data_IF_026437102481
#
_entry.id   IF_026437102481
#
_cell.length_a   1.000
_cell.length_b   1.000
_cell.length_c   1.000
_cell.angle_alpha   90.00
_cell.angle_beta   90.00
_cell.angle_gamma   90.00
#
_symmetry.space_group_name_H-M   'P 1'
#
loop_
_entity.id
_entity.type
_entity.pdbx_description
1 polymer ?
#
# COMPACT_ATOMS: atom_id res chain seq x y z
N UNK A 1 17.34 -32.95 -6.61
CA UNK A 1 16.84 -32.12 -6.48
C UNK A 1 17.66 -30.73 -6.66
N UNK A 2 18.46 -30.74 -6.01
CA UNK A 2 19.67 -29.87 -6.33
C UNK A 2 20.15 -29.60 -7.49
N UNK A 3 19.66 -29.81 -8.23
CA UNK A 3 20.49 -29.49 -10.35
C UNK A 3 19.57 -29.52 -10.74
N UNK A 4 18.53 -28.78 -10.75
CA UNK A 4 17.47 -28.12 -11.84
C UNK A 4 16.95 -26.76 -11.68
N UNK A 5 17.60 -26.36 -10.57
CA UNK A 5 17.45 -24.58 -10.14
C UNK A 5 18.94 -24.52 -9.35
N UNK A 6 19.21 -22.97 -10.00
CA UNK A 6 20.00 -22.39 -9.49
C UNK A 6 19.75 -21.80 -7.89
N UNK A 7 20.36 -21.77 -7.02
CA UNK A 7 20.52 -21.02 -5.58
C UNK A 7 19.19 -19.77 -5.69
N UNK A 8 19.85 -18.82 -6.64
CA UNK A 8 18.99 -17.60 -6.88
C UNK A 8 17.24 -18.25 -7.13
N UNK A 9 17.11 -18.85 -7.72
CA UNK A 9 15.72 -19.30 -8.48
C UNK A 9 15.19 -19.90 -7.49
N UNK A 10 15.59 -20.83 -6.47
CA UNK A 10 14.66 -21.35 -4.71
C UNK A 10 15.30 -20.17 -4.29
N UNK A 11 15.79 -19.02 -4.08
CA UNK A 11 15.44 -17.84 -2.97
C UNK A 11 13.85 -16.96 -3.87
N UNK A 12 14.17 -17.03 -5.23
CA UNK A 12 13.09 -16.06 -5.48
C UNK A 12 11.57 -17.14 -5.51
N UNK A 13 11.25 -17.95 -5.42
CA UNK A 13 10.74 -18.79 -5.11
C UNK A 13 9.96 -18.73 -4.05
N UNK A 14 10.81 -19.08 -2.83
CA UNK A 14 10.44 -18.62 -1.77
C UNK A 14 10.35 -17.36 -1.36
N UNK A 15 10.59 -16.01 -1.93
CA UNK A 15 10.12 -14.74 -1.54
C UNK A 15 8.67 -14.74 -2.24
N UNK A 16 8.44 -14.85 -3.94
CA UNK A 16 7.19 -14.98 -4.14
C UNK A 16 5.93 -15.78 -3.49
N UNK A 17 6.11 -17.01 -3.26
CA UNK A 17 5.48 -17.50 -2.20
C UNK A 17 5.06 -17.13 -0.77
N UNK A 18 5.85 -16.20 -0.46
CA UNK A 18 6.19 -15.69 1.02
C UNK A 18 4.89 -13.96 0.61
N UNK A 19 5.03 -13.71 -0.27
CA UNK A 19 4.44 -12.60 -1.03
C UNK A 19 3.09 -12.84 -1.16
N UNK A 20 2.99 -13.92 -2.25
CA UNK A 20 1.33 -14.34 -2.42
C UNK A 20 0.50 -14.59 -1.08
N UNK A 21 1.27 -15.42 -0.33
CA UNK A 21 0.52 -16.02 1.03
C UNK A 21 0.68 -14.69 1.85
N UNK A 22 0.99 -13.56 2.27
CA UNK A 22 0.88 -12.28 2.58
C UNK A 22 -0.26 -11.91 1.90
N UNK A 23 -0.25 -11.93 0.73
CA UNK A 23 -1.51 -11.03 0.06
C UNK A 23 -3.07 -11.57 0.04
N UNK A 24 -2.85 -12.93 0.10
CA UNK A 24 -4.33 -14.19 0.44
C UNK A 24 -4.27 -13.97 1.42
N UNK A 25 -4.13 -13.33 2.94
CA UNK A 25 -4.12 -13.54 4.07
C UNK A 25 -4.75 -11.97 4.55
N UNK A 26 -4.30 -10.97 3.40
CA UNK A 26 -4.55 -9.62 3.74
C UNK A 26 -5.81 -9.43 2.85
N UNK A 27 -6.09 -10.08 2.01
CA UNK A 27 -7.25 -9.45 1.08
C UNK A 27 -8.57 -10.12 1.65
N UNK A 28 -7.79 -11.48 2.25
CA UNK A 28 -9.62 -12.44 3.12
C UNK A 28 -9.60 -11.34 4.86
N UNK A 29 -8.63 -10.62 5.11
CA UNK A 29 -8.89 -10.03 6.30
C UNK A 29 -9.34 -9.10 6.16
N UNK A 30 -9.28 -8.29 5.44
CA UNK A 30 -9.27 -6.76 5.11
C UNK A 30 -11.40 -7.24 4.14
N UNK A 31 -11.43 -8.34 3.59
CA UNK A 31 -12.84 -8.54 3.43
C UNK A 31 -14.00 -8.98 4.26
N UNK A 32 -13.06 -9.70 5.46
CA UNK A 32 -13.97 -10.00 6.72
C UNK A 32 -14.53 -8.47 7.58
N UNK A 33 -14.79 -9.27 8.87
CA UNK A 33 -14.85 -8.49 9.74
C UNK A 33 -14.01 -7.63 10.36
N UNK A 34 -13.07 -8.08 10.85
CA UNK A 34 -11.82 -7.51 10.58
C UNK A 34 -11.62 -6.03 10.36
N UNK A 35 -11.14 -6.53 8.62
CA UNK A 35 -11.41 -5.38 7.87
C UNK A 35 -12.43 -4.09 7.78
N UNK A 36 -13.51 -4.57 7.91
CA UNK A 36 -14.94 -3.84 8.33
C UNK A 36 -14.61 -2.65 9.12
N UNK A 37 -14.57 -3.21 10.84
CA UNK A 37 -13.97 -2.45 11.80
C UNK A 37 -12.62 -1.83 11.94
N UNK A 38 -11.67 -1.85 11.33
CA UNK A 38 -10.69 -1.29 10.95
C UNK A 38 -11.09 0.21 10.47
N UNK A 39 -11.66 0.01 9.17
CA UNK A 39 -12.52 1.06 8.49
C UNK A 39 -13.70 2.04 9.52
N UNK A 40 -14.34 1.52 10.08
CA UNK A 40 -15.13 2.13 10.68
C UNK A 40 -14.28 2.84 12.07
N UNK A 41 -13.39 2.46 12.75
CA UNK A 41 -12.32 2.53 13.23
C UNK A 41 -11.94 4.19 12.98
N UNK A 42 -11.69 3.63 11.70
CA UNK A 42 -10.43 4.81 11.20
C UNK A 42 -11.19 5.97 10.88
N UNK A 43 -12.51 5.96 10.51
CA UNK A 43 -13.36 7.15 9.73
C UNK A 43 -13.79 7.90 10.91
N UNK A 44 -14.35 6.98 11.76
CA UNK A 44 -14.50 7.86 13.56
C UNK A 44 -14.52 6.97 14.52
N UNK A 45 -13.48 7.36 15.47
CA UNK A 45 -13.38 6.16 16.56
C UNK A 45 -15.17 6.35 17.44
N UNK A 46 -15.47 7.47 17.61
CA UNK A 46 -16.29 7.68 18.89
C UNK A 46 -17.74 7.61 18.01
N UNK A 47 -17.71 7.11 16.93
CA UNK A 47 -19.27 7.02 15.83
C UNK A 47 -18.88 5.26 16.36
N UNK A 48 -17.98 4.66 16.11
CA UNK A 48 -17.65 3.35 16.26
C UNK A 48 -17.91 2.57 17.61
N UNK A 49 -17.31 3.40 18.42
CA UNK A 49 -17.57 3.11 19.74
C UNK A 49 -18.80 2.85 20.49
N UNK A 50 -19.58 3.90 20.29
CA UNK A 50 -20.89 3.82 20.20
C UNK A 50 -22.10 2.83 19.29
N UNK A 51 -21.02 2.26 17.94
CA UNK A 51 -22.03 1.35 17.43
C UNK A 51 -21.71 -0.07 18.15
N UNK A 52 -21.07 -0.36 19.55
CA UNK A 52 -20.53 -1.38 19.82
C UNK A 52 -19.57 -2.04 19.05
N UNK A 53 -18.09 -1.17 18.42
CA UNK A 53 -16.88 -2.16 18.21
C UNK A 53 -15.76 -1.45 19.29
N UNK A 54 -15.36 -3.08 19.74
CA UNK A 54 -14.30 -2.35 20.65
C UNK A 54 -12.61 -1.94 19.96
N UNK A 55 -13.06 -0.58 19.99
CA UNK A 55 -11.83 0.14 19.29
C UNK A 55 -10.46 -0.19 20.01
N UNK A 56 -10.28 -0.67 21.00
CA UNK A 56 -8.80 -1.07 21.64
C UNK A 56 -8.47 -2.02 20.92
N UNK A 57 -8.78 -3.29 20.94
CA UNK A 57 -9.15 -4.59 20.57
C UNK A 57 -8.81 -4.46 19.16
N UNK A 58 -9.49 -3.37 18.12
CA UNK A 58 -9.36 -2.97 16.72
C UNK A 58 -8.00 -2.76 16.71
N UNK A 59 -7.29 -1.68 17.21
CA UNK A 59 -5.61 -1.27 17.12
C UNK A 59 -5.24 -2.40 17.58
N UNK A 60 -5.28 -2.91 18.61
CA UNK A 60 -4.07 -4.15 18.81
C UNK A 60 -4.02 -5.24 17.54
N UNK A 61 -5.30 -5.68 17.57
CA UNK A 61 -5.29 -6.54 15.99
C UNK A 61 -4.74 -6.15 14.60
N UNK A 62 -5.10 -4.76 14.60
CA UNK A 62 -4.48 -3.89 13.13
C UNK A 62 -2.78 -3.97 13.08
N UNK A 63 -2.54 -3.57 14.40
CA UNK A 63 -0.63 -3.79 15.02
C UNK A 63 -0.44 -4.75 15.00
N UNK A 64 -0.88 -5.94 15.39
CA UNK A 64 -0.15 -7.11 15.66
C UNK A 64 -0.23 -7.89 13.56
N UNK A 65 -1.26 -7.96 12.84
CA UNK A 65 -1.03 -7.93 11.82
C UNK A 65 -0.44 -7.01 10.59
N UNK A 66 -0.05 -6.14 11.06
CA UNK A 66 1.07 -4.99 10.45
C UNK A 66 2.28 -5.38 10.94
N UNK A 67 2.42 -5.83 12.09
CA UNK A 67 4.03 -6.04 12.74
C UNK A 67 4.37 -7.82 12.25
N UNK A 68 3.48 -8.78 12.14
CA UNK A 68 3.29 -9.89 11.26
C UNK A 68 4.10 -9.68 9.97
N UNK A 69 3.32 -9.23 9.33
CA UNK A 69 3.66 -8.65 7.61
C UNK A 69 5.11 -8.34 8.14
N UNK A 70 5.36 -7.22 8.81
CA UNK A 70 6.60 -6.49 8.48
C UNK A 70 7.81 -6.90 8.67
N UNK A 71 7.22 -8.61 9.89
CA UNK A 71 8.19 -9.05 10.16
C UNK A 71 9.03 -10.28 9.12
N UNK A 72 7.76 -10.80 8.08
CA UNK A 72 7.97 -11.61 6.84
C UNK A 72 8.61 -11.34 6.06
N UNK A 73 8.73 -9.76 6.18
CA UNK A 73 9.58 -9.18 4.73
C UNK A 73 10.77 -9.14 5.52
N UNK A 74 10.99 -8.59 6.80
CA UNK A 74 12.36 -8.69 7.42
C UNK A 74 13.00 -9.71 7.49
N UNK A 75 12.33 -11.15 7.67
CA UNK A 75 12.95 -11.99 7.89
C UNK A 75 13.27 -12.66 6.07
N UNK A 76 12.60 -12.20 5.09
CA UNK A 76 12.68 -12.35 3.67
C UNK A 76 13.91 -12.01 3.36
N UNK A 77 14.20 -10.42 3.75
CA UNK A 77 15.09 -10.02 3.29
C UNK A 77 16.37 -10.15 3.83
N UNK A 78 16.52 -10.77 5.42
CA UNK A 78 18.19 -11.49 5.37
C UNK A 78 17.93 -12.18 4.96
N UNK A 79 16.91 -13.33 4.48
CA UNK A 79 17.42 -15.01 4.23
C UNK A 79 18.20 -14.49 2.85
N UNK A 80 17.70 -13.44 1.79
CA UNK A 80 18.40 -13.04 0.46
C UNK A 80 19.77 -12.56 0.72
N UNK A 81 19.77 -11.48 1.53
CA UNK A 81 21.27 -10.80 1.75
C UNK A 81 22.37 -11.99 2.07
N UNK A 82 22.12 -12.55 3.17
CA UNK A 82 22.29 -13.85 4.09
C UNK A 82 23.25 -13.04 4.93
N UNK A 83 24.05 -11.91 5.27
CA UNK A 83 24.37 -10.91 5.94
C UNK A 83 24.02 -9.88 5.63
N UNK A 84 23.41 -9.47 7.63
CA UNK A 84 23.03 -8.01 8.10
C UNK A 84 23.94 -7.31 8.28
N UNK A 85 24.08 -6.12 7.25
CA UNK A 85 25.00 -5.32 7.21
C UNK A 85 24.36 -4.16 7.97
N UNK A 86 24.46 -3.19 8.41
CA UNK A 86 24.19 -1.57 8.73
C UNK A 86 24.05 -1.18 7.50
N UNK A 87 24.78 -0.84 7.08
CA UNK A 87 24.98 0.10 5.64
C UNK A 87 23.20 -0.42 4.54
N UNK A 88 23.32 -1.44 4.59
CA UNK A 88 21.91 -1.86 3.85
C UNK A 88 20.32 -1.52 5.16
N UNK A 89 20.51 -0.89 6.04
CA UNK A 89 19.20 -0.47 7.03
C UNK A 89 19.30 1.13 6.82
N UNK A 90 19.70 1.86 5.52
CA UNK A 90 19.46 2.96 5.45
C UNK A 90 18.09 3.99 5.67
N UNK A 91 18.12 4.89 5.94
CA UNK A 91 16.95 6.32 5.87
C UNK A 91 16.63 5.91 4.31
N UNK A 92 17.35 5.71 3.26
CA UNK A 92 16.94 5.50 1.87
C UNK A 92 16.04 4.78 1.73
N UNK A 93 16.08 3.34 2.60
CA UNK A 93 15.11 2.15 2.08
C UNK A 93 14.22 2.57 2.69
N UNK A 94 13.88 3.40 3.93
CA UNK A 94 12.51 3.68 5.12
C UNK A 94 11.93 4.44 3.92
N UNK A 95 12.72 5.64 3.18
CA UNK A 95 11.88 6.68 2.47
C UNK A 95 11.52 5.73 0.85
N UNK A 96 12.15 4.36 0.53
CA UNK A 96 11.76 4.19 -0.69
C UNK A 96 10.72 3.19 -0.76
N UNK A 97 10.43 2.34 0.38
CA UNK A 97 9.40 1.81 1.00
C UNK A 97 7.81 2.62 1.35
N UNK A 98 8.73 4.23 1.92
CA UNK A 98 7.41 5.05 1.72
C UNK A 98 6.64 5.40 0.74
N UNK A 99 7.92 5.99 -0.29
CA UNK A 99 7.48 6.29 -1.60
C UNK A 99 6.79 4.89 -2.22
N UNK A 100 7.34 3.77 -2.42
CA UNK A 100 6.43 2.70 -3.16
C UNK A 100 4.88 2.95 -2.11
N UNK A 101 4.66 2.77 -1.32
CA UNK A 101 3.41 3.06 -0.82
C UNK A 101 2.76 4.20 -1.03
N UNK A 102 3.34 5.66 -0.95
CA UNK A 102 2.49 6.45 -1.72
C UNK A 102 2.16 6.55 -2.63
N UNK A 103 3.08 5.52 -3.78
CA UNK A 103 2.85 6.00 -5.40
C UNK A 103 1.97 4.80 -5.36
N UNK A 104 1.94 3.77 -4.74
CA UNK A 104 0.71 2.71 -4.68
C UNK A 104 -0.55 3.08 -4.58
N UNK A 105 -0.68 4.08 -3.56
CA UNK A 105 -1.98 4.38 -2.66
C UNK A 105 -2.22 3.87 -1.32
N UNK A 106 -2.02 4.79 -0.97
CA UNK A 106 -3.02 4.31 0.81
C UNK A 106 -4.16 4.08 0.90
N UNK A 107 -4.39 2.59 0.75
CA UNK A 107 -5.81 1.78 1.60
C UNK A 107 -6.21 1.15 0.26
N UNK A 108 -5.08 0.81 -0.64
CA UNK A 108 -5.41 -0.68 -1.34
C UNK A 108 -3.97 -1.72 -1.55
N UNK A 109 -4.49 -2.48 -1.30
CA UNK A 109 -3.47 -3.96 -1.42
C UNK A 109 -3.08 -4.00 -2.68
N UNK A 110 -3.82 -3.85 -3.94
CA UNK A 110 -3.34 -4.02 -5.06
C UNK A 110 -2.35 -2.90 -5.63
N UNK A 111 -3.18 -1.53 -4.87
CA UNK A 111 -1.97 -0.21 -5.13
C UNK A 111 -0.82 -0.46 -4.54
N UNK A 112 -0.92 -1.11 -3.25
CA UNK A 112 0.62 -0.73 -2.32
C UNK A 112 1.53 -2.59 -3.27
N UNK A 113 0.85 -2.96 -4.11
CA UNK A 113 2.09 -4.18 -4.92
C UNK A 113 2.24 -3.82 -6.23
N UNK A 114 1.73 -2.93 -6.79
CA UNK A 114 1.66 -2.39 -8.28
C UNK A 114 2.90 -0.73 -7.69
N UNK A 115 2.56 -0.62 -7.13
CA UNK A 115 3.45 0.64 -6.17
C UNK A 115 4.66 0.18 -5.84
N UNK A 116 4.88 -0.74 -5.18
CA UNK A 116 6.12 -1.52 -5.12
C UNK A 116 7.21 -1.79 -6.50
N UNK A 117 5.92 -2.13 -7.05
CA UNK A 117 6.97 -2.99 -8.72
C UNK A 117 7.38 -1.67 -9.17
N UNK A 118 6.70 -0.93 -9.36
CA UNK A 118 6.66 0.59 -10.35
C UNK A 118 8.04 0.88 -9.81
N UNK A 119 8.13 0.83 -8.78
CA UNK A 119 9.05 1.51 -7.33
C UNK A 119 10.78 0.89 -7.95
N UNK A 120 10.67 -0.21 -7.90
CA UNK A 120 11.88 -1.30 -8.24
C UNK A 120 12.05 -1.11 -9.50
N UNK A 121 11.49 -1.20 -10.46
CA UNK A 121 11.59 -1.25 -11.97
C UNK A 121 12.36 0.34 -11.95
N UNK A 122 11.82 0.99 -11.76
CA UNK A 122 12.09 2.76 -11.88
C UNK A 122 13.27 3.02 -11.25
N UNK A 123 13.76 2.22 -9.77
CA UNK A 123 14.90 2.04 -9.66
C UNK A 123 16.20 1.45 -10.44
N UNK A 124 15.85 0.55 -10.85
CA UNK A 124 16.36 -0.34 -11.92
C UNK A 124 16.70 0.45 -13.25
N UNK A 125 16.05 1.01 -13.66
CA UNK A 125 15.48 1.93 -15.22
C UNK A 125 16.68 3.30 -14.70
N UNK A 126 17.09 3.79 -13.61
CA UNK A 126 18.02 5.15 -13.50
C UNK A 126 19.24 4.65 -12.55
N UNK A 127 19.35 3.02 -12.26
CA UNK A 127 21.19 2.75 -12.27
C UNK A 127 21.14 2.63 -14.01
N UNK A 128 20.09 1.80 -14.94
CA UNK A 128 21.39 1.66 -16.87
C UNK A 128 21.32 3.35 -17.28
N UNK A 129 20.40 4.01 -16.71
CA UNK A 129 20.70 5.34 -17.13
C UNK A 129 21.94 6.06 -16.64
N UNK A 130 21.86 5.92 -15.69
CA UNK A 130 23.32 6.59 -14.84
C UNK A 130 24.67 6.05 -15.66
N UNK A 131 24.94 4.44 -15.37
CA UNK A 131 25.68 3.62 -16.18
C UNK A 131 25.93 4.29 -17.91
N UNK A 132 24.99 4.65 -18.56
CA UNK A 132 25.08 4.79 -19.96
C UNK A 132 25.88 6.14 -19.87
N UNK A 133 25.86 7.10 -18.87
CA UNK A 133 26.06 8.50 -18.94
C UNK A 133 27.18 8.64 -17.89
N UNK A 134 27.46 7.44 -17.74
CA UNK A 134 29.43 7.07 -17.76
C UNK A 134 29.90 7.71 -16.28
N UNK A 135 29.03 8.41 -14.91
CA UNK A 135 29.09 8.82 -14.42
C UNK A 135 30.32 7.81 -13.44
N UNK A 136 31.33 8.63 -12.95
CA UNK A 136 32.10 7.60 -12.24
C UNK A 136 31.83 6.99 -10.56
N UNK A 137 32.16 5.63 -10.36
CA UNK A 137 31.77 4.92 -9.24
C UNK A 137 31.63 5.82 -7.93
N UNK A 138 32.20 6.47 -7.52
CA UNK A 138 31.88 7.09 -6.64
C UNK A 138 31.05 7.99 -6.38
N UNK A 139 30.42 8.71 -7.58
CA UNK A 139 29.16 9.11 -7.79
C UNK A 139 28.08 8.40 -7.96
N UNK A 140 28.53 7.15 -8.52
CA UNK A 140 27.87 6.22 -8.96
C UNK A 140 26.86 5.41 -7.49
N UNK A 141 28.30 5.24 -6.58
CA UNK A 141 27.50 4.89 -5.42
C UNK A 141 26.70 5.64 -4.53
N UNK A 142 26.69 7.08 -4.67
CA UNK A 142 25.86 7.43 -4.02
C UNK A 142 24.92 8.66 -4.24
N UNK A 143 24.64 8.46 -5.70
CA UNK A 143 23.73 9.06 -7.11
C UNK A 143 22.32 8.39 -6.34
N UNK A 144 22.13 6.97 -6.56
CA UNK A 144 21.34 6.32 -6.54
C UNK A 144 19.93 6.79 -5.24
N UNK A 145 20.50 7.07 -3.32
CA UNK A 145 19.41 7.56 -3.17
C UNK A 145 19.12 9.50 -3.71
N UNK A 146 19.60 10.10 -3.88
CA UNK A 146 19.26 11.47 -4.55
C UNK A 146 18.97 11.74 -5.79
N UNK A 147 18.99 10.79 -6.80
CA UNK A 147 17.70 10.65 -8.06
C UNK A 147 17.00 9.92 -7.73
N UNK A 148 16.83 9.27 -6.96
CA UNK A 148 15.59 8.59 -6.71
C UNK A 148 14.85 9.68 -5.61
N UNK A 149 15.22 10.16 -4.76
CA UNK A 149 14.73 11.48 -4.52
C UNK A 149 13.88 12.27 -4.83
N UNK A 150 14.72 12.89 -6.23
CA UNK A 150 14.05 13.72 -6.97
C UNK A 150 13.40 12.99 -7.58
N UNK A 151 13.10 12.22 -8.54
CA UNK A 151 12.07 10.92 -9.26
C UNK A 151 11.50 11.06 -8.71
N UNK A 152 11.53 10.69 -6.86
CA UNK A 152 10.20 10.69 -6.31
C UNK A 152 9.50 11.67 -6.36
N UNK A 153 9.82 13.01 -6.06
CA UNK A 153 9.29 14.39 -5.73
C UNK A 153 8.89 15.21 -7.44
N UNK A 154 8.85 14.12 -8.18
CA UNK A 154 8.73 14.52 -9.79
C UNK A 154 7.33 13.50 -10.05
N UNK A 155 7.66 12.13 -9.54
CA UNK A 155 6.46 11.30 -9.93
C UNK A 155 5.56 11.69 -8.64
N UNK A 156 5.31 11.96 -7.52
CA UNK A 156 4.53 12.50 -6.34
C UNK A 156 3.92 13.98 -7.34
N UNK A 157 4.40 14.70 -7.56
CA UNK A 157 4.51 15.94 -8.41
C UNK A 157 3.21 15.62 -9.29
N UNK A 158 3.58 14.71 -10.15
CA UNK A 158 3.10 14.52 -11.48
C UNK A 158 1.65 14.04 -11.18
N UNK A 159 1.93 12.57 -10.52
CA UNK A 159 0.65 11.66 -10.24
C UNK A 159 0.16 11.86 -8.51
N UNK A 160 -0.34 12.78 -8.14
CA UNK A 160 -0.89 13.22 -6.62
C UNK A 160 -1.72 11.86 -6.00
N UNK A 161 -2.47 11.36 -6.89
CA UNK A 161 -3.82 10.39 -6.53
C UNK A 161 -3.67 8.95 -6.54
N UNK A 162 -1.97 8.28 -6.83
CA UNK A 162 -1.36 6.89 -7.48
C UNK A 162 -2.68 6.48 -8.69
N UNK A 163 -2.68 5.39 -9.02
CA UNK A 163 -2.40 4.44 -9.48
C UNK A 163 -4.13 4.06 -9.95
N UNK A 164 -4.43 3.86 -8.49
CA UNK A 164 -6.00 3.20 -7.80
C UNK A 164 -6.43 4.79 -7.44
N UNK A 165 -6.33 6.08 -7.66
CA UNK A 165 -7.02 7.01 -7.67
C UNK A 165 -7.59 7.22 -8.64
N UNK A 166 -6.66 7.16 -9.51
CA UNK A 166 -7.05 7.11 -11.16
C UNK A 166 -8.10 6.30 -11.50
N UNK A 167 -7.68 5.01 -11.60
CA UNK A 167 -9.05 4.11 -11.57
C UNK A 167 -10.16 4.25 -10.58
N UNK A 168 -10.26 4.27 -9.17
CA UNK A 168 -11.36 4.62 -8.46
C UNK A 168 -12.49 5.96 -9.26
N UNK A 169 -11.39 6.83 -9.97
CA UNK A 169 -12.60 8.30 -10.95
C UNK A 169 -12.74 7.79 -11.86
N UNK A 170 -12.05 7.05 -12.85
CA UNK A 170 -12.75 6.64 -14.04
C UNK A 170 -13.72 5.04 -13.70
N UNK A 171 -13.66 4.30 -12.53
CA UNK A 171 -14.86 3.63 -12.43
C UNK A 171 -15.70 4.39 -11.35
N UNK A 172 -15.80 5.49 -10.87
CA UNK A 172 -16.57 6.23 -9.88
C UNK A 172 -17.98 6.85 -10.61
N UNK A 173 -17.97 6.94 -11.64
CA UNK A 173 -19.21 7.44 -12.20
C UNK A 173 -20.85 7.19 -12.32
N UNK A 174 -20.80 5.79 -11.54
CA UNK A 174 -22.07 5.26 -11.64
C UNK A 174 -22.13 5.29 -9.65
N UNK A 175 -22.32 5.89 -8.94
CA UNK A 175 -22.49 5.90 -7.24
C UNK A 175 -23.05 7.10 -6.88
N UNK A 176 -23.50 7.86 -7.86
CA UNK A 176 -23.71 9.85 -7.09
C UNK A 176 -24.59 9.48 -7.87
N UNK A 177 -26.50 9.14 -6.95
CA UNK A 177 -27.60 9.61 -7.48
C UNK A 177 -28.66 8.76 -6.67
N UNK A 178 -27.99 8.88 -4.97
CA UNK A 178 -29.31 8.74 -4.26
C UNK A 178 -29.30 9.99 -3.42
N UNK A 179 -29.94 11.09 -3.78
CA UNK A 179 -30.79 11.74 -3.01
C UNK A 179 -31.47 11.39 -2.37
N UNK A 180 -31.60 11.35 -0.60
CA UNK A 180 -32.30 10.94 0.20
C UNK A 180 -33.99 12.10 -0.30
N UNK A 181 -34.59 11.23 -0.77
CA UNK A 181 -36.13 12.03 -0.78
C UNK A 181 -36.67 12.65 0.01
N UNK A 182 -36.74 13.94 0.01
CA UNK A 182 -37.34 14.98 1.37
C UNK A 182 -38.21 14.42 1.77
N UNK A 183 -38.78 14.34 3.32
CA UNK A 183 -40.07 13.64 3.74
C UNK A 183 -41.46 14.63 2.81
N UNK A 184 -42.36 13.35 2.63
CA UNK A 184 -43.41 13.49 2.32
C UNK A 184 -44.05 14.46 3.22
N UNK A 185 -44.49 15.78 2.92
CA UNK A 185 -45.17 16.55 3.45
C UNK A 185 -46.38 15.73 4.38
N UNK A 186 -46.74 15.85 5.56
CA UNK A 186 -48.14 15.23 5.83
C UNK A 186 -49.34 15.53 5.09
N UNK A 187 -50.90 14.86 4.75
CA UNK A 187 -51.11 15.45 4.70
C UNK A 187 -51.79 16.71 4.68
N UNK A 188 -52.18 17.68 3.87
CA UNK A 188 -52.95 18.61 4.14
C UNK A 188 -54.28 18.28 4.34
N UNK A 189 -54.94 18.06 5.67
CA UNK A 189 -56.41 18.08 6.10
C UNK A 189 -56.83 19.04 5.75
N UNK A 190 -57.76 19.29 4.13
CA UNK A 190 -58.68 20.40 3.76
C UNK A 190 -59.87 19.68 4.79
N UNK A 191 -60.15 20.70 5.71
CA UNK A 191 -61.55 20.81 6.49
C UNK A 191 -62.43 21.62 5.73
N UNK A 192 -63.22 20.40 4.76
CA UNK A 192 -64.45 20.89 4.02
C UNK A 192 -65.54 21.04 4.58
N UNK A 193 -65.89 22.44 5.12
CA UNK A 193 -67.28 21.96 5.44
C UNK A 193 -67.98 23.22 7.11
N UNK A 194 -67.97 23.73 7.42
CA UNK A 194 -69.58 24.42 7.80
C UNK A 194 -69.03 25.80 7.85
#
# INVERSE_FOLDING_TARGET
LSGLLTDNQWKALVVWLTVLTALVVLATLSRGRLGRRMRAVRDDESAAAMAGIPVGRTRVTAFVVSAGCASLAGACEAYLLGTATPSSFSLALSLSLLAALVLGGLGSLWGALWGALALVYLEAAGRELADLLGLGSSVADNLPPVFFGVMLVVIVTAWPTGVHGALRRLGGLSARQRTPNPPSDPPSITTTGA
#
